data_IF_976664088033
#
_entry.id   IF_976664088033
#
_cell.length_a   1.000
_cell.length_b   1.000
_cell.length_c   1.000
_cell.angle_alpha   90.00
_cell.angle_beta   90.00
_cell.angle_gamma   90.00
#
_symmetry.space_group_name_H-M   'P 1'
#
loop_
_entity.id
_entity.type
_entity.pdbx_description
1 polymer ?
#
# COMPACT_ATOMS: atom_id res chain seq x y z
N UNK A 1 19.01 -32.11 22.97
CA UNK A 1 18.07 -30.61 22.18
C UNK A 1 17.58 -30.08 23.10
N UNK A 2 17.94 -29.14 22.56
CA UNK A 2 17.86 -27.34 23.78
C UNK A 2 16.48 -27.03 23.43
N UNK A 3 15.66 -27.71 24.59
CA UNK A 3 14.06 -27.27 24.06
C UNK A 3 14.20 -25.70 24.31
N UNK A 4 14.43 -25.13 24.92
CA UNK A 4 14.35 -23.26 24.93
C UNK A 4 14.33 -23.02 23.54
N UNK A 5 15.61 -23.28 22.05
CA UNK A 5 15.71 -23.06 21.65
C UNK A 5 15.15 -23.45 20.06
N UNK A 6 14.38 -24.73 20.43
CA UNK A 6 12.79 -24.96 19.72
C UNK A 6 11.75 -24.39 20.00
N UNK A 7 11.75 -24.19 20.95
CA UNK A 7 10.63 -22.93 21.41
C UNK A 7 10.40 -21.86 20.90
N UNK A 8 11.59 -20.98 21.39
CA UNK A 8 11.68 -19.77 20.76
C UNK A 8 11.57 -19.91 18.67
N UNK A 9 12.20 -20.87 18.52
CA UNK A 9 12.07 -21.06 17.30
C UNK A 9 10.66 -20.95 16.23
N UNK A 10 9.94 -22.09 17.24
CA UNK A 10 8.65 -22.73 16.96
C UNK A 10 7.47 -20.80 17.26
N UNK A 11 7.72 -20.41 18.24
CA UNK A 11 7.18 -19.30 18.33
C UNK A 11 7.40 -17.81 17.90
N UNK A 12 8.41 -17.47 17.05
CA UNK A 12 9.03 -16.85 16.27
C UNK A 12 8.56 -17.27 14.49
N UNK A 13 8.59 -18.45 14.21
CA UNK A 13 7.74 -19.08 13.01
C UNK A 13 6.11 -19.06 13.12
N UNK A 14 5.49 -19.20 14.12
CA UNK A 14 3.76 -18.35 14.15
C UNK A 14 3.84 -17.23 14.42
N UNK A 15 4.23 -16.27 14.72
CA UNK A 15 4.44 -15.16 14.56
C UNK A 15 4.76 -14.36 13.38
N UNK A 16 5.44 -14.95 12.34
CA UNK A 16 5.78 -14.76 11.42
C UNK A 16 5.03 -14.91 10.65
N UNK A 17 3.90 -16.10 10.60
CA UNK A 17 3.16 -16.56 9.52
C UNK A 17 1.72 -15.70 9.74
N UNK A 18 1.52 -15.24 10.91
CA UNK A 18 0.13 -14.73 11.43
C UNK A 18 0.98 -13.25 11.10
N UNK A 19 2.52 -12.37 10.88
CA UNK A 19 2.48 -11.26 10.74
C UNK A 19 1.94 -10.87 9.09
N UNK A 20 2.76 -12.50 8.46
CA UNK A 20 2.74 -12.54 6.91
C UNK A 20 0.75 -12.44 6.13
N UNK A 21 0.06 -13.30 6.98
CA UNK A 21 -1.36 -13.47 6.49
C UNK A 21 -2.11 -11.67 6.89
N UNK A 22 -1.67 -11.30 8.37
CA UNK A 22 -2.14 -10.07 7.95
C UNK A 22 -1.84 -8.90 7.32
N UNK A 23 -0.68 -8.81 6.21
CA UNK A 23 0.04 -8.41 5.43
C UNK A 23 -0.71 -8.45 4.05
N UNK A 24 -1.22 -9.65 4.25
CA UNK A 24 -1.47 -10.45 2.54
C UNK A 24 -2.91 -9.92 2.93
N UNK A 25 -3.90 -9.61 3.86
CA UNK A 25 -4.91 -9.60 4.48
C UNK A 25 -5.38 -7.84 3.90
N UNK A 26 -4.60 -7.45 4.22
CA UNK A 26 -4.35 -5.69 4.00
C UNK A 26 -3.83 -5.62 2.20
N UNK A 27 -3.37 -6.35 1.27
CA UNK A 27 -3.28 -6.15 -0.38
C UNK A 27 -4.74 -6.50 -0.39
N UNK A 28 -5.45 -7.69 0.31
CA UNK A 28 -6.67 -8.37 -0.39
C UNK A 28 -7.98 -6.58 -0.35
N UNK A 29 -7.23 -6.42 1.03
CA UNK A 29 -8.09 -5.10 0.98
C UNK A 29 -7.98 -3.79 0.10
N UNK A 30 -6.80 -3.78 -0.33
CA UNK A 30 -6.72 -2.19 -1.16
C UNK A 30 -7.01 -2.48 -2.32
N UNK A 31 -6.93 -3.77 -3.49
CA UNK A 31 -7.50 -4.57 -4.08
C UNK A 31 -9.06 -3.64 -4.32
N UNK A 32 -9.76 -3.86 -3.08
CA UNK A 32 -10.99 -4.01 -2.83
C UNK A 32 -11.70 -2.19 -3.31
N UNK A 33 -10.60 -1.68 -2.44
CA UNK A 33 -10.83 -0.36 -1.90
C UNK A 33 -10.25 1.00 -3.37
N UNK A 34 -9.21 0.13 -4.07
CA UNK A 34 -9.16 0.82 -5.74
C UNK A 34 -9.66 0.90 -6.54
N UNK A 35 -10.90 -0.54 -6.33
CA UNK A 35 -11.70 -1.18 -7.15
C UNK A 35 -12.69 -0.15 -7.18
N UNK A 36 -13.01 0.45 -5.81
CA UNK A 36 -14.90 1.04 -6.04
C UNK A 36 -14.28 2.55 -5.89
N UNK A 37 -13.27 3.12 -5.35
CA UNK A 37 -12.24 4.01 -5.77
C UNK A 37 -12.51 4.44 -7.35
N UNK A 38 -12.40 3.64 -8.40
CA UNK A 38 -12.72 3.87 -9.84
C UNK A 38 -13.58 4.10 -10.12
N UNK A 39 -14.41 3.08 -9.89
CA UNK A 39 -15.85 2.38 -10.15
C UNK A 39 -16.76 4.13 -9.92
N UNK A 40 -16.54 4.46 -8.57
CA UNK A 40 -16.98 5.47 -7.96
C UNK A 40 -16.95 7.06 -8.71
N UNK A 41 -15.62 7.19 -9.22
CA UNK A 41 -14.90 7.95 -9.93
C UNK A 41 -15.92 8.25 -11.42
N UNK A 42 -15.53 6.99 -11.95
CA UNK A 42 -15.67 7.46 -13.21
C UNK A 42 -17.61 7.69 -13.33
N UNK A 43 -18.21 6.77 -12.14
CA UNK A 43 -19.50 6.59 -11.77
C UNK A 43 -20.07 8.48 -12.10
N UNK A 44 -19.32 9.18 -11.08
CA UNK A 44 -19.22 10.46 -10.94
C UNK A 44 -19.29 11.30 -12.19
N UNK A 45 -18.40 11.21 -12.90
CA UNK A 45 -17.70 11.60 -14.18
C UNK A 45 -19.21 11.38 -15.03
N UNK A 46 -19.49 10.12 -15.07
CA UNK A 46 -20.32 9.71 -16.32
C UNK A 46 -21.38 10.67 -15.82
N UNK A 47 -21.80 10.71 -14.88
CA UNK A 47 -23.37 11.37 -14.43
C UNK A 47 -23.17 12.86 -14.25
N UNK A 48 -22.01 13.38 -14.02
CA UNK A 48 -21.77 15.22 -14.42
C UNK A 48 -22.02 15.31 -15.67
N UNK A 49 -21.67 14.23 -17.21
CA UNK A 49 -22.15 14.63 -17.82
C UNK A 49 -23.51 14.29 -18.59
N UNK A 50 -24.19 13.34 -18.11
CA UNK A 50 -25.25 13.07 -18.25
C UNK A 50 -26.37 13.62 -17.56
N UNK A 51 -26.24 14.34 -16.51
CA UNK A 51 -26.99 15.09 -15.52
C UNK A 51 -26.98 16.92 -15.90
N UNK A 52 -26.16 17.04 -16.59
CA UNK A 52 -26.12 18.26 -16.70
C UNK A 52 -25.07 19.09 -15.74
N UNK A 53 -24.83 18.03 -14.54
CA UNK A 53 -24.48 18.86 -13.33
C UNK A 53 -23.13 18.86 -12.83
N UNK A 54 -22.26 19.97 -12.49
CA UNK A 54 -20.87 19.86 -12.77
C UNK A 54 -20.53 19.83 -11.48
N UNK A 55 -21.21 20.08 -10.35
CA UNK A 55 -21.23 19.45 -8.72
C UNK A 55 -20.87 18.16 -8.89
N UNK A 56 -21.31 17.63 -9.85
CA UNK A 56 -20.56 15.77 -9.68
C UNK A 56 -19.37 15.52 -10.25
N UNK A 57 -18.75 16.76 -10.67
CA UNK A 57 -17.06 16.63 -10.88
C UNK A 57 -16.70 16.16 -9.66
N UNK A 58 -16.55 17.64 -8.74
CA UNK A 58 -15.78 17.72 -7.73
C UNK A 58 -16.58 16.99 -6.57
N UNK A 59 -17.96 15.89 -6.80
CA UNK A 59 -18.22 14.95 -5.69
C UNK A 59 -17.30 13.44 -6.27
N UNK A 60 -16.80 13.47 -7.67
CA UNK A 60 -15.89 12.39 -8.08
C UNK A 60 -14.65 12.76 -7.70
N UNK A 61 -13.77 14.06 -7.60
CA UNK A 61 -12.60 14.01 -7.07
C UNK A 61 -12.76 14.62 -5.55
N UNK A 62 -13.55 15.02 -5.24
CA UNK A 62 -14.03 14.41 -3.25
C UNK A 62 -13.48 13.20 -2.91
N UNK A 63 -14.60 12.23 -3.55
CA UNK A 63 -14.61 10.69 -3.22
C UNK A 63 -13.06 10.18 -4.02
N UNK A 64 -12.39 10.50 -4.70
CA UNK A 64 -11.36 9.81 -5.29
C UNK A 64 -10.10 10.36 -4.37
N UNK A 65 -10.43 11.65 -4.05
CA UNK A 65 -9.21 11.52 -2.66
C UNK A 65 -9.34 11.62 -1.36
N UNK A 66 -10.79 11.19 -0.83
CA UNK A 66 -11.25 10.24 0.19
C UNK A 66 -10.78 8.71 0.31
N UNK A 67 -10.89 8.17 -0.84
CA UNK A 67 -10.18 6.75 -1.55
C UNK A 67 -8.65 6.52 -1.23
N UNK A 68 -8.40 7.93 -1.77
CA UNK A 68 -6.67 7.94 -1.46
C UNK A 68 -6.43 8.00 -0.03
N UNK A 69 -6.80 8.88 0.60
CA UNK A 69 -6.45 9.20 1.87
C UNK A 69 -6.68 7.55 2.98
N UNK A 70 -7.47 6.78 2.82
CA UNK A 70 -7.74 5.23 3.12
C UNK A 70 -6.99 4.62 2.62
N UNK A 71 -6.73 4.25 1.37
CA UNK A 71 -5.36 3.50 0.91
C UNK A 71 -3.87 3.90 1.41
N UNK A 72 -3.78 5.36 1.53
CA UNK A 72 -2.29 5.90 2.20
C UNK A 72 -2.55 5.15 3.51
N UNK A 73 -3.80 5.15 5.02
CA UNK A 73 -3.92 5.16 5.86
C UNK A 73 -3.59 3.44 5.94
N UNK A 74 -4.61 2.92 5.12
CA UNK A 74 -4.25 1.23 5.02
C UNK A 74 -2.74 0.79 4.90
N UNK A 75 -2.08 1.35 3.43
CA UNK A 75 -0.69 0.95 3.30
C UNK A 75 0.16 1.26 4.54
N UNK A 76 -0.08 2.66 5.09
CA UNK A 76 0.93 2.58 6.14
C UNK A 76 0.38 1.63 7.47
N UNK A 77 -0.72 1.35 7.66
CA UNK A 77 -0.87 0.17 8.89
C UNK A 77 -0.13 -0.76 8.24
N UNK A 78 -0.13 -1.55 7.15
CA UNK A 78 0.33 -2.47 6.05
C UNK A 78 1.57 -2.38 6.41
N UNK A 79 2.52 -1.25 6.61
CA UNK A 79 4.06 -0.99 6.66
C UNK A 79 4.47 -1.01 8.19
N UNK A 80 3.65 -1.24 9.20
CA UNK A 80 4.32 -1.10 10.55
C UNK A 80 4.19 -2.66 10.73
N UNK A 81 4.04 -3.31 10.00
CA UNK A 81 4.29 -5.00 10.15
C UNK A 81 5.88 -5.66 9.68
N UNK A 82 6.36 -4.36 8.86
CA UNK A 82 7.69 -5.40 8.07
C UNK A 82 8.80 -4.89 9.17
N UNK A 83 8.99 -4.22 9.51
CA UNK A 83 9.94 -4.27 10.50
C UNK A 83 9.82 -5.35 11.66
N UNK A 84 8.86 -5.65 12.12
CA UNK A 84 8.87 -7.17 12.95
C UNK A 84 9.39 -8.12 12.29
N UNK A 85 8.49 -8.39 10.89
CA UNK A 85 8.95 -9.11 10.34
C UNK A 85 10.48 -9.61 10.22
N UNK A 86 10.81 -8.53 9.67
CA UNK A 86 12.07 -8.52 9.39
C UNK A 86 12.78 -9.17 10.64
N UNK A 87 12.80 -8.28 11.75
CA UNK A 87 13.17 -8.77 13.26
C UNK A 87 13.34 -10.35 13.17
N UNK A 88 12.34 -10.69 13.05
CA UNK A 88 12.10 -12.73 12.75
C UNK A 88 13.13 -13.09 11.78
N UNK A 89 12.85 -12.87 10.44
CA UNK A 89 13.90 -13.20 9.45
C UNK A 89 15.40 -13.26 10.05
N UNK A 90 15.84 -11.82 10.69
CA UNK A 90 17.39 -11.85 10.95
C UNK A 90 17.30 -12.51 12.03
N UNK A 91 16.65 -12.97 12.89
CA UNK A 91 16.59 -14.08 13.97
C UNK A 91 16.72 -15.63 13.68
N UNK A 92 15.98 -15.56 12.56
CA UNK A 92 15.84 -16.73 11.94
C UNK A 92 16.93 -17.08 11.12
N UNK A 93 18.02 -16.32 10.49
CA UNK A 93 19.36 -16.29 10.14
C UNK A 93 20.40 -16.82 11.13
N UNK A 94 20.04 -16.00 12.10
CA UNK A 94 21.09 -16.17 12.93
C UNK A 94 21.35 -17.30 13.56
N UNK A 95 19.87 -18.15 13.99
CA UNK A 95 19.10 -19.54 14.39
C UNK A 95 19.73 -20.44 13.61
N UNK A 96 19.25 -20.44 12.41
CA UNK A 96 19.13 -21.62 11.15
C UNK A 96 19.46 -21.82 9.57
N UNK A 97 20.79 -20.31 9.36
CA UNK A 97 21.28 -20.68 8.33
C UNK A 97 22.07 -22.15 8.11
N UNK A 98 22.30 -21.84 6.77
CA UNK A 98 22.92 -23.10 6.24
C UNK A 98 23.73 -22.98 5.37
N UNK A 99 25.13 -23.02 5.14
CA UNK A 99 25.78 -22.82 4.02
C UNK A 99 25.98 -23.73 2.80
N UNK A 100 25.32 -23.22 1.88
CA UNK A 100 25.36 -24.23 0.75
C UNK A 100 26.22 -23.68 -0.56
N UNK A 101 27.01 -24.36 -1.17
CA UNK A 101 28.22 -23.91 -2.47
C UNK A 101 28.50 -22.50 -2.01
N UNK A 102 28.61 -22.17 -0.76
CA UNK A 102 29.44 -20.86 -0.21
C UNK A 102 28.37 -19.66 -0.47
N UNK A 103 27.33 -19.61 -0.35
CA UNK A 103 25.80 -19.43 -0.19
C UNK A 103 25.64 -19.89 1.18
N UNK A 104 25.18 -18.42 1.79
CA UNK A 104 24.38 -18.44 3.32
C UNK A 104 23.00 -18.68 2.75
N UNK A 105 22.43 -19.47 3.52
CA UNK A 105 20.83 -19.34 2.95
C UNK A 105 19.66 -19.38 4.46
N UNK A 106 19.42 -18.62 4.58
CA UNK A 106 17.92 -18.88 5.90
C UNK A 106 16.23 -19.28 5.52
N UNK A 107 15.72 -19.64 6.20
CA UNK A 107 14.05 -19.05 5.85
C UNK A 107 13.56 -18.86 7.36
N UNK A 108 12.27 -18.22 7.40
CA UNK A 108 11.41 -17.14 5.97
C UNK A 108 12.60 -16.29 5.45
N UNK A 109 12.07 -15.72 4.21
CA UNK A 109 12.23 -14.34 3.81
C UNK A 109 11.96 -13.96 2.84
N UNK A 110 10.37 -13.46 3.92
CA UNK A 110 9.53 -13.35 2.82
C UNK A 110 9.69 -11.59 2.59
N UNK A 111 9.88 -10.96 3.42
CA UNK A 111 10.15 -9.42 3.60
C UNK A 111 11.75 -9.46 2.77
N UNK A 112 12.45 -9.65 3.76
CA UNK A 112 14.02 -10.03 3.02
C UNK A 112 14.21 -9.92 1.52
N UNK A 113 13.60 -10.82 1.20
CA UNK A 113 13.31 -11.00 -0.50
C UNK A 113 13.32 -9.97 -1.31
N UNK A 114 12.74 -9.02 -0.95
CA UNK A 114 12.40 -7.78 -1.65
C UNK A 114 13.54 -6.98 -1.89
N UNK A 115 14.18 -6.83 -1.22
CA UNK A 115 15.19 -5.92 -0.34
C UNK A 115 16.48 -6.20 -1.11
N UNK A 116 16.97 -7.50 -0.76
CA UNK A 116 18.48 -7.72 -1.13
C UNK A 116 18.71 -9.46 -1.33
N UNK A 117 17.41 -10.31 -2.32
CA UNK A 117 17.38 -11.79 -2.24
C UNK A 117 19.06 -11.85 -3.21
N UNK A 118 19.59 -12.49 -2.55
CA UNK A 118 20.92 -13.30 -2.74
C UNK A 118 21.68 -12.10 -2.33
N UNK A 119 21.67 -11.51 -1.80
CA UNK A 119 22.84 -10.68 -0.94
C UNK A 119 23.35 -10.57 0.45
N UNK A 120 24.18 -10.96 0.82
CA UNK A 120 24.61 -10.59 2.08
C UNK A 120 23.71 -11.17 3.36
N UNK A 121 24.02 -10.54 4.74
CA UNK A 121 23.04 -11.36 6.22
C UNK A 121 21.54 -9.99 6.29
N UNK A 122 20.66 -10.63 6.42
CA UNK A 122 19.61 -9.77 6.38
C UNK A 122 20.11 -8.90 7.75
N UNK A 123 19.39 -7.69 8.26
CA UNK A 123 19.88 -6.61 8.13
C UNK A 123 18.21 -6.11 9.04
N UNK A 124 18.29 -5.75 10.33
CA UNK A 124 17.15 -4.65 11.03
C UNK A 124 16.82 -3.86 10.42
N UNK A 125 15.58 -3.47 10.48
CA UNK A 125 15.17 -1.66 9.41
C UNK A 125 15.99 -0.32 10.93
N UNK A 126 16.53 0.21 10.35
CA UNK A 126 17.08 1.29 11.14
C UNK A 126 15.91 1.84 11.49
N UNK A 127 15.57 2.98 12.94
CA UNK A 127 14.90 3.48 12.76
C UNK A 127 13.89 5.00 11.66
N UNK A 128 15.00 5.58 11.38
CA UNK A 128 15.21 6.86 10.44
C UNK A 128 14.40 5.86 9.07
N UNK A 129 15.05 4.08 8.43
CA UNK A 129 14.33 3.87 7.77
C UNK A 129 12.62 3.43 7.66
N UNK A 130 12.92 2.84 8.78
CA UNK A 130 10.96 2.77 8.90
C UNK A 130 9.91 4.02 8.91
N UNK A 131 10.74 5.46 9.33
CA UNK A 131 10.17 6.30 9.66
C UNK A 131 9.88 7.07 8.16
N UNK A 132 11.30 6.62 7.65
CA UNK A 132 10.80 7.14 5.82
C UNK A 132 10.16 6.53 5.18
N UNK A 133 10.06 4.80 5.35
CA UNK A 133 8.92 3.58 4.68
C UNK A 133 7.71 4.72 5.05
N UNK A 134 7.28 4.92 6.22
CA UNK A 134 5.69 5.58 6.73
C UNK A 134 5.32 6.50 6.18
N UNK A 135 6.67 7.33 6.49
CA UNK A 135 6.46 8.78 5.17
C UNK A 135 5.90 8.94 3.85
N UNK A 136 6.80 7.93 3.02
CA UNK A 136 6.62 7.61 1.84
C UNK A 136 5.39 7.04 1.16
N UNK A 137 4.52 6.13 2.47
CA UNK A 137 3.39 5.53 2.14
C UNK A 137 2.39 5.69 1.33
N UNK A 138 1.97 7.25 1.34
CA UNK A 138 0.64 7.91 0.96
C UNK A 138 0.88 8.18 -0.80
N UNK A 139 2.59 8.46 -1.15
CA UNK A 139 3.12 8.28 -2.29
C UNK A 139 3.69 7.22 -3.44
N UNK A 140 3.48 6.35 -3.03
CA UNK A 140 4.27 5.62 -3.76
C UNK A 140 2.85 5.33 -4.87
N UNK A 141 3.75 5.06 -6.22
CA UNK A 141 3.08 5.44 -7.21
C UNK A 141 1.81 4.41 -7.16
N UNK A 142 1.96 3.21 -6.87
CA UNK A 142 0.66 2.34 -6.70
C UNK A 142 -0.17 2.58 -5.79
N UNK A 143 -0.48 3.81 -5.03
CA UNK A 143 -1.54 4.09 -3.70
C UNK A 143 -1.83 5.51 -4.61
N UNK A 144 -0.89 6.62 -5.27
CA UNK A 144 -1.42 7.90 -5.51
C UNK A 144 -2.02 7.46 -6.56
N UNK A 145 -0.98 7.16 -7.89
CA UNK A 145 -1.76 7.11 -9.29
C UNK A 145 -3.22 6.72 -9.83
N UNK A 146 -3.76 6.18 -9.44
CA UNK A 146 -5.03 5.58 -9.06
C UNK A 146 -6.35 6.51 -9.09
N UNK A 147 -5.69 7.29 -8.12
CA UNK A 147 -6.61 8.43 -7.85
C UNK A 147 -6.25 9.82 -8.04
N UNK A 148 -5.36 9.75 -8.25
CA UNK A 148 -4.84 11.26 -9.03
C UNK A 148 -5.47 11.42 -10.38
N UNK A 149 -5.62 10.53 -11.00
CA UNK A 149 -6.30 10.85 -12.46
C UNK A 149 -7.76 11.13 -12.05
N UNK A 150 -8.58 10.23 -11.14
CA UNK A 150 -9.60 10.99 -11.45
C UNK A 150 -9.55 12.07 -10.39
N UNK A 151 -9.34 12.52 -9.19
CA UNK A 151 -8.72 14.15 -8.80
C UNK A 151 -8.73 14.58 -9.58
N UNK A 152 -7.48 14.64 -10.65
CA UNK A 152 -7.43 16.06 -11.49
C UNK A 152 -8.03 16.20 -12.68
N UNK A 153 -8.59 14.83 -13.33
CA UNK A 153 -10.07 15.28 -14.08
C UNK A 153 -11.66 15.60 -13.75
N UNK A 154 -11.43 15.44 -12.52
CA UNK A 154 -12.83 15.67 -11.63
C UNK A 154 -12.44 16.94 -11.34
N UNK A 155 -11.44 17.59 -10.85
CA UNK A 155 -11.12 18.77 -10.11
C UNK A 155 -10.81 19.69 -11.49
N UNK A 156 -10.46 19.66 -12.94
CA UNK A 156 -10.27 20.54 -13.68
C UNK A 156 -11.84 20.64 -14.89
N UNK A 157 -12.31 19.32 -14.27
CA UNK A 157 -13.90 19.65 -15.08
C UNK A 157 -14.59 20.74 -14.50
N UNK A 158 -14.72 20.26 -13.16
CA UNK A 158 -15.35 21.52 -12.29
C UNK A 158 -14.87 23.23 -12.39
N UNK A 159 -13.96 23.14 -12.48
CA UNK A 159 -13.06 24.20 -12.87
C UNK A 159 -13.23 24.75 -13.78
N UNK A 160 -13.63 24.42 -15.15
CA UNK A 160 -13.44 24.61 -16.50
C UNK A 160 -15.08 24.81 -16.40
N UNK A 161 -15.56 24.39 -15.66
CA UNK A 161 -17.36 24.29 -16.06
C UNK A 161 -17.95 25.71 -15.40
N UNK A 162 -17.08 25.89 -13.81
CA UNK A 162 -17.22 26.83 -13.16
C UNK A 162 -17.05 28.71 -13.99
N UNK A 163 -15.90 28.02 -14.74
CA UNK A 163 -15.38 29.18 -15.59
C UNK A 163 -15.93 29.68 -16.99
N UNK A 164 -17.47 28.37 -17.11
CA UNK A 164 -18.16 28.54 -18.19
C UNK A 164 -17.14 28.68 -19.20
N UNK A 165 -15.80 27.71 -19.67
CA UNK A 165 -15.50 27.36 -20.55
C UNK A 165 -16.37 26.86 -22.00
N UNK A 166 -15.99 27.13 -23.10
CA UNK A 166 -16.63 26.62 -24.34
C UNK A 166 -16.80 25.21 -23.87
N UNK A 167 -18.00 24.84 -23.83
CA UNK A 167 -18.49 22.99 -24.13
C UNK A 167 -18.72 22.68 -23.05
N UNK A 168 -18.62 22.74 -22.20
CA UNK A 168 -19.14 22.82 -20.44
C UNK A 168 -20.37 24.31 -20.40
N UNK A 169 -20.04 25.31 -20.76
CA UNK A 169 -21.61 26.16 -20.58
C UNK A 169 -22.94 25.66 -20.25
N UNK A 170 -23.11 24.46 -20.76
CA UNK A 170 -23.99 24.10 -20.35
C UNK A 170 -24.55 23.79 -19.40
N UNK A 171 -23.17 23.23 -17.96
CA UNK A 171 -23.54 22.36 -17.18
C UNK A 171 -24.48 23.45 -16.42
N UNK A 172 -25.31 22.52 -15.32
CA UNK A 172 -25.81 23.38 -14.10
C UNK A 172 -24.63 23.04 -13.10
N UNK A 173 -25.19 24.10 -11.87
CA UNK A 173 -24.37 23.79 -10.80
C UNK A 173 -24.99 22.37 -9.88
#
# INVERSE_FOLDING_TARGET
MDTAADSLRQDLGAEHQAIVKVVGEFDGRLMIVKGWSVTLSLAGLGLGFQQGHYALFALAAGTALAFWYIEALMKRHQMRYYPRMREIEVAAYHLNHQDLDGVSVSSPQVDWSWTEAGRGVPQPYAPAEVRRMLSIAPWLPHVFLPHAVAVLLGAVLYFCALADLPGLAQLKP
#
